data_IF_272616652948
#
_entry.id   IF_272616652948
#
_cell.length_a   1.000
_cell.length_b   1.000
_cell.length_c   1.000
_cell.angle_alpha   90.00
_cell.angle_beta   90.00
_cell.angle_gamma   90.00
#
_symmetry.space_group_name_H-M   'P 1'
#
loop_
_entity.id
_entity.type
_entity.pdbx_description
1 polymer ?
#
# COMPACT_ATOMS: atom_id res chain seq x y z
N UNK A 1 24.04 -43.51 -1.97
CA UNK A 1 22.60 -43.65 -2.46
C UNK A 1 21.65 -42.83 -1.99
N UNK A 2 21.65 -41.73 -2.24
CA UNK A 2 20.72 -41.27 -3.74
C UNK A 2 19.21 -41.62 -4.07
N UNK A 3 18.79 -40.15 -4.41
CA UNK A 3 17.33 -40.08 -4.84
C UNK A 3 16.69 -39.67 -3.14
N UNK A 4 15.76 -38.74 -3.40
CA UNK A 4 15.34 -37.83 -4.25
C UNK A 4 14.86 -35.69 -3.74
N UNK A 5 15.73 -35.42 -4.10
CA UNK A 5 15.13 -34.52 -5.17
C UNK A 5 14.07 -33.87 -5.14
N UNK A 6 13.77 -32.27 -5.77
CA UNK A 6 12.11 -31.49 -6.07
C UNK A 6 11.32 -31.51 -5.30
N UNK A 7 10.96 -30.54 -4.93
CA UNK A 7 9.27 -29.83 -4.97
C UNK A 7 9.55 -28.45 -4.74
N UNK A 8 10.20 -27.61 -5.82
CA UNK A 8 9.74 -26.24 -6.68
C UNK A 8 8.16 -27.01 -7.54
N UNK A 9 7.60 -25.78 -7.94
CA UNK A 9 6.76 -25.48 -8.84
C UNK A 9 5.66 -25.98 -8.26
N UNK A 10 4.72 -24.65 -7.52
CA UNK A 10 3.18 -24.26 -8.09
C UNK A 10 3.59 -22.82 -8.03
N UNK A 11 3.58 -21.93 -8.84
CA UNK A 11 3.59 -20.25 -9.16
C UNK A 11 3.19 -20.66 -10.82
N UNK A 12 1.46 -20.69 -11.06
CA UNK A 12 1.27 -20.53 -12.17
C UNK A 12 -0.41 -19.72 -11.90
N UNK A 13 -0.45 -18.63 -12.30
CA UNK A 13 -1.41 -17.69 -12.50
C UNK A 13 -1.86 -16.94 -11.22
N UNK A 14 -1.01 -16.16 -10.55
CA UNK A 14 -1.30 -14.78 -10.21
C UNK A 14 -0.72 -14.11 -12.07
N UNK A 15 -1.60 -13.38 -11.77
CA UNK A 15 -0.76 -11.60 -13.02
C UNK A 15 0.28 -11.50 -11.73
N UNK A 16 1.82 -11.62 -12.53
CA UNK A 16 3.01 -11.41 -11.94
C UNK A 16 2.49 -9.80 -12.01
N UNK A 17 3.08 -9.21 -11.03
CA UNK A 17 3.22 -7.38 -10.98
C UNK A 17 4.54 -7.26 -11.61
N UNK A 18 4.31 -6.76 -12.58
CA UNK A 18 5.49 -6.19 -13.57
C UNK A 18 6.71 -5.56 -13.36
N UNK A 19 6.35 -4.85 -12.10
CA UNK A 19 6.94 -3.91 -11.31
C UNK A 19 6.63 -4.05 -9.59
N UNK A 20 7.80 -3.05 -8.86
CA UNK A 20 7.96 -3.49 -7.78
C UNK A 20 6.63 -2.30 -7.11
N UNK A 21 7.06 -2.48 -6.03
CA UNK A 21 5.79 -1.45 -5.28
C UNK A 21 6.20 -0.69 -3.75
N UNK A 22 7.31 -0.70 -3.84
CA UNK A 22 8.54 0.00 -2.66
C UNK A 22 7.51 1.12 -1.97
N UNK A 23 7.65 1.51 -0.95
CA UNK A 23 7.38 2.80 -0.12
C UNK A 23 7.40 3.89 -0.61
N UNK A 24 6.97 4.84 -1.06
CA UNK A 24 7.84 6.43 -1.55
C UNK A 24 8.12 7.09 -0.46
N UNK A 25 9.62 7.31 -0.67
CA UNK A 25 10.25 7.58 0.37
C UNK A 25 11.21 9.11 -0.60
N UNK A 26 11.50 10.23 0.04
CA UNK A 26 12.18 11.22 0.11
C UNK A 26 13.25 10.64 -0.02
N UNK A 27 14.47 11.41 -0.69
CA UNK A 27 16.19 11.24 -0.81
C UNK A 27 16.37 11.89 -1.38
N UNK A 28 17.94 11.93 -1.90
CA UNK A 28 18.34 13.32 -3.01
C UNK A 28 18.23 12.76 -4.65
N UNK A 29 17.68 11.57 -4.60
CA UNK A 29 17.33 11.31 -6.04
C UNK A 29 15.56 11.77 -6.55
N UNK A 30 15.07 11.67 -4.93
CA UNK A 30 13.38 10.96 -4.66
C UNK A 30 12.52 12.20 -4.37
N UNK A 31 11.46 12.38 -4.89
CA UNK A 31 10.47 13.40 -4.03
C UNK A 31 9.28 13.16 -3.59
N UNK A 32 8.13 13.50 -2.61
CA UNK A 32 6.66 13.33 -2.55
C UNK A 32 6.20 14.34 -2.12
N UNK A 33 4.75 14.19 -2.78
CA UNK A 33 4.09 15.51 -3.14
C UNK A 33 2.60 14.27 -2.71
N UNK A 34 2.15 14.60 -1.45
CA UNK A 34 1.17 14.38 -0.43
C UNK A 34 -0.42 15.02 -1.34
N UNK A 35 -1.28 14.31 -2.07
CA UNK A 35 -2.56 15.00 -2.26
C UNK A 35 -3.92 14.99 -1.71
N UNK A 36 -3.13 14.60 0.16
CA UNK A 36 -4.21 14.53 1.05
C UNK A 36 -5.06 15.61 1.29
N UNK A 37 -6.00 15.92 1.94
CA UNK A 37 -6.58 17.10 1.69
C UNK A 37 -8.67 16.81 1.14
N UNK A 38 -8.98 17.66 0.85
CA UNK A 38 -10.16 17.81 0.32
C UNK A 38 -10.29 17.92 -1.58
N UNK A 39 -11.35 16.28 -1.93
CA UNK A 39 -11.33 16.17 -2.98
C UNK A 39 -12.82 16.77 -3.33
N UNK A 40 -13.39 17.12 -4.80
CA UNK A 40 -14.59 17.17 -4.98
C UNK A 40 -14.87 15.89 -5.40
N UNK A 41 -16.32 15.33 -4.59
CA UNK A 41 -17.21 14.02 -4.47
C UNK A 41 -18.54 14.38 -5.12
N UNK A 42 -18.92 13.32 -5.55
CA UNK A 42 -19.98 12.70 -5.96
C UNK A 42 -20.54 11.43 -6.34
N UNK A 43 -21.46 10.91 -5.66
CA UNK A 43 -22.20 9.82 -5.90
C UNK A 43 -22.81 9.13 -7.17
N UNK A 44 -22.67 7.85 -7.87
CA UNK A 44 -23.63 7.90 -8.66
C UNK A 44 -25.01 7.63 -8.24
N UNK A 45 -25.98 8.60 -8.29
CA UNK A 45 -27.41 7.65 -7.58
C UNK A 45 -28.28 7.31 -8.72
N UNK A 46 -27.61 7.34 -10.07
CA UNK A 46 -28.45 7.02 -11.22
C UNK A 46 -28.77 5.18 -10.98
N UNK A 47 -30.18 5.21 -11.54
CA UNK A 47 -30.70 4.23 -11.25
C UNK A 47 -29.75 2.65 -11.85
N UNK A 48 -29.21 2.65 -13.09
CA UNK A 48 -27.87 1.99 -13.35
C UNK A 48 -26.96 2.41 -12.88
N UNK A 49 -26.51 2.99 -11.55
CA UNK A 49 -25.36 3.33 -11.05
C UNK A 49 -23.69 3.46 -11.75
N UNK A 50 -24.69 3.79 -13.43
CA UNK A 50 -23.32 3.80 -14.26
C UNK A 50 -23.37 4.99 -15.52
N UNK A 51 -24.34 6.01 -14.51
CA UNK A 51 -24.27 7.51 -15.19
C UNK A 51 -23.37 8.07 -15.80
N UNK A 52 -22.22 7.45 -14.73
CA UNK A 52 -20.46 8.53 -14.59
C UNK A 52 -20.06 8.57 -15.97
N UNK A 53 -20.37 6.86 -16.21
CA UNK A 53 -18.89 6.49 -17.42
C UNK A 53 -19.84 7.06 -18.50
N UNK A 54 -21.58 6.28 -18.65
CA UNK A 54 -22.27 6.95 -20.16
C UNK A 54 -22.04 8.45 -20.47
N UNK A 55 -21.64 8.98 -19.39
CA UNK A 55 -21.88 10.31 -20.05
C UNK A 55 -20.23 11.27 -19.61
N UNK A 56 -19.64 9.98 -19.68
CA UNK A 56 -18.11 10.40 -19.42
C UNK A 56 -17.20 11.46 -18.64
N UNK A 57 -17.79 11.70 -17.49
CA UNK A 57 -17.97 12.81 -16.43
C UNK A 57 -16.24 13.17 -16.12
N UNK A 58 -15.75 11.68 -16.05
CA UNK A 58 -13.95 12.47 -16.39
C UNK A 58 -13.39 13.30 -17.34
N UNK A 59 -14.48 13.34 -18.61
CA UNK A 59 -13.59 13.97 -19.80
C UNK A 59 -14.01 15.61 -19.37
N UNK A 60 -14.14 16.48 -18.30
CA UNK A 60 -14.36 17.38 -18.35
C UNK A 60 -14.29 17.78 -16.19
N UNK A 61 -14.61 18.75 -16.02
CA UNK A 61 -14.78 18.80 -14.43
C UNK A 61 -15.61 17.96 -14.28
N UNK A 62 -15.74 17.60 -12.28
CA UNK A 62 -16.54 16.64 -11.87
C UNK A 62 -17.76 17.90 -11.72
N UNK A 63 -17.37 19.12 -11.09
CA UNK A 63 -18.28 20.12 -11.07
C UNK A 63 -19.18 20.64 -12.25
N UNK A 64 -18.84 20.47 -13.05
CA UNK A 64 -19.28 20.90 -14.30
C UNK A 64 -19.94 19.60 -14.73
N UNK A 65 -20.03 18.53 -14.43
CA UNK A 65 -21.09 17.58 -14.95
C UNK A 65 -21.99 17.45 -13.82
N UNK A 66 -21.99 18.00 -12.85
CA UNK A 66 -23.36 17.77 -11.52
C UNK A 66 -23.21 18.66 -10.32
N UNK A 67 -23.39 18.64 -9.42
CA UNK A 67 -23.15 19.11 -7.51
C UNK A 67 -22.27 18.18 -7.34
N UNK A 68 -21.34 18.30 -7.07
CA UNK A 68 -20.45 17.62 -5.57
C UNK A 68 -19.98 18.45 -4.27
N UNK A 69 -20.00 17.68 -3.61
CA UNK A 69 -19.80 18.03 -2.39
C UNK A 69 -18.21 17.76 -1.74
N UNK A 70 -17.69 18.26 -0.84
CA UNK A 70 -16.11 18.24 -0.49
C UNK A 70 -16.07 16.66 0.47
N UNK A 71 -15.06 15.84 0.39
CA UNK A 71 -15.06 14.96 1.05
C UNK A 71 -13.29 14.63 1.01
N UNK A 72 -13.16 14.02 2.35
CA UNK A 72 -11.46 14.50 2.71
C UNK A 72 -11.25 12.89 2.31
N UNK A 73 -9.32 13.08 1.94
CA UNK A 73 -8.50 12.06 1.87
C UNK A 73 -7.40 12.20 2.52
N UNK A 74 -7.06 11.04 3.13
CA UNK A 74 -7.60 9.52 3.86
C UNK A 74 -8.90 9.51 4.42
N UNK A 75 -9.79 9.31 3.75
CA UNK A 75 -11.13 8.45 4.60
C UNK A 75 -12.19 7.72 3.91
N UNK A 76 -13.31 7.40 4.93
CA UNK A 76 -14.16 6.12 4.31
C UNK A 76 -15.31 7.69 4.27
N UNK A 77 -15.68 7.42 3.31
CA UNK A 77 -17.10 8.60 2.88
C UNK A 77 -18.27 8.23 3.84
N UNK A 78 -18.35 7.05 3.70
CA UNK A 78 -19.45 7.11 4.89
C UNK A 78 -20.48 7.57 5.98
N UNK A 79 -19.35 8.05 6.96
CA UNK A 79 -19.39 8.51 8.02
C UNK A 79 -19.28 10.04 7.83
N UNK A 80 -19.41 10.70 6.63
CA UNK A 80 -18.76 11.98 6.76
C UNK A 80 -19.90 12.96 7.05
N UNK A 81 -20.99 12.53 6.44
CA UNK A 81 -21.70 13.37 5.72
C UNK A 81 -23.42 12.74 6.95
N UNK A 82 -24.45 13.86 6.96
CA UNK A 82 -25.53 13.67 7.18
C UNK A 82 -26.39 12.78 6.83
N UNK A 83 -26.39 12.49 5.12
CA UNK A 83 -27.32 11.39 4.42
C UNK A 83 -27.50 10.25 4.65
N UNK A 84 -28.16 9.36 5.23
CA UNK A 84 -28.30 8.12 5.47
C UNK A 84 -28.22 7.00 3.75
N UNK A 85 -28.45 7.74 2.98
CA UNK A 85 -28.61 7.22 1.44
C UNK A 85 -27.04 7.05 1.38
N UNK A 86 -26.46 8.33 1.61
CA UNK A 86 -24.52 8.09 1.50
C UNK A 86 -24.18 6.49 1.92
N UNK A 87 -24.29 6.98 3.49
CA UNK A 87 -23.66 6.07 4.30
C UNK A 87 -23.69 4.83 3.71
N UNK A 88 -25.13 4.22 3.20
CA UNK A 88 -25.00 2.93 2.78
C UNK A 88 -25.00 2.97 1.29
N UNK A 89 -24.73 3.32 0.10
CA UNK A 89 -24.59 3.13 -1.05
C UNK A 89 -23.93 2.31 -1.25
N UNK A 90 -24.28 1.92 -2.22
CA UNK A 90 -23.55 0.82 -3.36
C UNK A 90 -24.40 1.21 -4.20
N UNK A 91 -22.40 1.50 -4.98
CA UNK A 91 -21.96 1.53 -6.80
C UNK A 91 -20.99 2.38 -6.62
N UNK A 92 -20.67 3.30 -7.74
CA UNK A 92 -19.82 4.05 -7.91
C UNK A 92 -19.69 5.58 -7.21
N UNK A 93 -18.34 5.40 -6.48
CA UNK A 93 -18.56 7.37 -6.26
C UNK A 93 -17.47 7.75 -6.88
N UNK A 94 -17.25 9.26 -7.39
CA UNK A 94 -16.47 9.70 -8.18
C UNK A 94 -15.36 10.70 -6.92
N UNK A 95 -14.23 10.90 -6.78
CA UNK A 95 -13.08 11.68 -6.43
C UNK A 95 -12.82 12.71 -7.72
N UNK A 96 -12.72 13.87 -7.29
CA UNK A 96 -11.75 14.47 -8.01
C UNK A 96 -10.93 15.72 -7.27
N UNK A 97 -9.32 15.71 -7.70
CA UNK A 97 -8.68 17.01 -7.60
C UNK A 97 -7.67 17.16 -8.55
N UNK A 98 -7.80 19.01 -8.26
CA UNK A 98 -6.69 19.44 -9.38
C UNK A 98 -5.66 19.67 -8.60
N UNK A 99 -4.21 19.54 -9.48
CA UNK A 99 -2.77 19.43 -8.55
C UNK A 99 -2.10 20.57 -9.30
N UNK A 100 -1.73 21.20 -8.55
CA UNK A 100 -0.06 22.02 -9.41
C UNK A 100 1.27 21.15 -8.90
N UNK A 101 1.37 20.56 -10.33
CA UNK A 101 2.88 19.86 -10.20
C UNK A 101 4.14 20.81 -10.57
N UNK A 102 5.29 20.69 -9.46
CA UNK A 102 6.19 21.42 -9.40
C UNK A 102 6.98 22.12 -11.06
N UNK A 103 7.22 22.85 -11.32
CA UNK A 103 7.75 23.44 -12.41
C UNK A 103 8.91 22.53 -13.01
N UNK A 104 9.72 21.98 -12.02
CA UNK A 104 11.08 21.40 -12.17
C UNK A 104 10.55 19.53 -12.54
N UNK A 105 8.99 19.30 -11.99
CA UNK A 105 9.00 17.88 -12.22
C UNK A 105 8.52 18.07 -13.89
N UNK A 106 8.06 18.71 -14.45
CA UNK A 106 7.99 18.68 -15.95
C UNK A 106 8.69 19.38 -17.00
N UNK A 107 9.66 20.14 -16.77
CA UNK A 107 10.85 20.40 -17.01
C UNK A 107 12.05 19.63 -17.07
N UNK A 108 11.86 18.79 -16.42
CA UNK A 108 13.13 17.87 -16.39
C UNK A 108 12.73 16.87 -16.91
N UNK A 109 13.47 16.31 -18.17
CA UNK A 109 13.09 14.97 -19.12
C UNK A 109 13.34 13.87 -17.88
N UNK A 110 14.59 13.98 -17.40
CA UNK A 110 14.65 12.86 -16.67
C UNK A 110 14.24 12.36 -15.39
N UNK A 111 13.46 13.65 -15.15
CA UNK A 111 12.58 12.95 -14.04
C UNK A 111 10.74 11.97 -14.39
N UNK A 112 11.18 10.92 -13.45
CA UNK A 112 10.03 10.18 -14.06
C UNK A 112 8.75 10.39 -13.03
N UNK A 113 7.48 10.61 -12.89
CA UNK A 113 6.31 11.32 -11.98
C UNK A 113 5.67 10.08 -11.97
N UNK A 114 5.47 9.46 -10.74
CA UNK A 114 4.07 8.44 -10.54
C UNK A 114 3.27 8.91 -9.40
N UNK A 115 2.29 8.60 -10.03
CA UNK A 115 0.31 8.88 -9.37
C UNK A 115 0.85 7.08 -8.33
N UNK A 116 0.69 7.14 -7.12
CA UNK A 116 0.51 6.24 -6.15
C UNK A 116 -0.76 6.55 -5.05
N UNK A 117 -1.62 5.86 -5.38
CA UNK A 117 -2.88 5.49 -3.85
C UNK A 117 -2.22 4.13 -2.91
N UNK A 118 -2.47 4.85 -2.00
CA UNK A 118 -2.06 3.47 -0.75
C UNK A 118 -3.39 2.65 -0.91
N UNK A 119 -4.56 2.99 -0.97
CA UNK A 119 -5.83 2.07 -1.04
C UNK A 119 -6.89 2.73 -1.38
N UNK A 120 -7.74 1.94 -2.33
CA UNK A 120 -9.14 2.61 -2.61
C UNK A 120 -10.48 1.39 -2.40
N UNK A 121 -11.27 1.42 -2.11
CA UNK A 121 -12.33 0.56 -1.92
C UNK A 121 -13.33 0.21 -2.85
N UNK A 122 -13.47 -0.55 -3.82
CA UNK A 122 -12.99 -2.04 -4.01
C UNK A 122 -12.45 -2.12 -5.74
N UNK A 123 -13.16 -1.86 -6.71
CA UNK A 123 -12.84 -1.29 -7.61
C UNK A 123 -12.52 0.14 -8.01
N UNK A 124 -11.09 0.12 -8.65
CA UNK A 124 -10.92 1.81 -8.66
C UNK A 124 -10.16 2.26 -10.13
N UNK A 125 -10.82 2.80 -10.64
CA UNK A 125 -10.45 2.97 -11.99
C UNK A 125 -9.93 4.80 -11.59
N UNK A 126 -8.56 4.86 -12.40
CA UNK A 126 -7.57 6.45 -12.19
C UNK A 126 -7.65 7.20 -13.67
N UNK A 127 -8.23 8.65 -14.01
CA UNK A 127 -7.98 9.14 -15.02
C UNK A 127 -6.95 10.31 -14.80
N UNK A 128 -5.94 10.54 -15.42
CA UNK A 128 -5.12 12.03 -15.37
C UNK A 128 -5.67 13.05 -16.55
N UNK A 129 -5.85 13.80 -16.35
CA UNK A 129 -6.55 14.87 -17.65
C UNK A 129 -7.65 14.04 -18.44
N UNK A 130 -8.19 13.82 -17.83
CA UNK A 130 -9.80 13.05 -18.74
C UNK A 130 -8.74 11.61 -19.85
N UNK A 131 -7.23 11.55 -19.45
CA UNK A 131 -7.34 9.65 -19.83
C UNK A 131 -6.73 8.98 -18.88
N UNK A 132 -7.46 7.74 -18.64
CA UNK A 132 -7.32 6.32 -18.21
C UNK A 132 -5.67 5.67 -18.21
N UNK A 133 -5.68 5.95 -16.86
CA UNK A 133 -3.87 5.75 -16.39
C UNK A 133 -4.50 3.98 -15.84
N UNK A 134 -4.70 3.86 -14.99
CA UNK A 134 -4.51 2.65 -14.13
C UNK A 134 -5.81 1.89 -13.40
N UNK A 135 -6.11 1.02 -13.48
CA UNK A 135 -7.55 0.48 -12.60
C UNK A 135 -7.18 -0.90 -11.86
N UNK A 136 -7.44 -1.05 -10.19
CA UNK A 136 -7.40 -1.83 -9.58
C UNK A 136 -8.67 -2.62 -8.47
N UNK A 137 -8.18 -3.80 -8.69
CA UNK A 137 -9.22 -4.50 -8.01
C UNK A 137 -8.53 -5.25 -6.95
N UNK A 138 -9.54 -4.17 -5.49
CA UNK A 138 -8.87 -4.89 -4.18
C UNK A 138 -8.90 -3.38 -3.73
N UNK A 139 -9.24 -3.48 -1.78
CA UNK A 139 -9.78 -2.28 -1.39
C UNK A 139 -8.45 -2.11 -0.12
N UNK A 140 -7.14 -3.16 -0.06
CA UNK A 140 -6.44 -2.75 1.08
C UNK A 140 -4.82 -2.96 0.17
N UNK A 141 -4.87 -2.55 -0.66
CA UNK A 141 -3.77 -2.65 -1.02
C UNK A 141 -2.97 -1.29 -2.32
N UNK A 142 -1.67 -1.38 -2.55
CA UNK A 142 -1.70 -0.12 -3.13
C UNK A 142 -1.48 -0.66 -4.67
N UNK A 143 -1.72 0.85 -5.81
CA UNK A 143 -1.72 0.76 -6.79
C UNK A 143 -0.84 2.04 -7.44
N UNK A 144 -0.36 1.81 -8.38
CA UNK A 144 -0.22 3.22 -8.91
C UNK A 144 0.30 3.22 -10.68
N UNK A 145 0.67 4.66 -11.12
CA UNK A 145 0.94 4.62 -12.49
C UNK A 145 1.93 6.08 -13.04
N UNK A 146 2.62 5.19 -14.09
CA UNK A 146 3.31 6.70 -14.36
C UNK A 146 2.45 7.37 -15.04
N UNK A 147 2.68 8.89 -14.56
CA UNK A 147 1.87 9.74 -15.31
C UNK A 147 2.63 10.78 -16.39
N UNK A 148 4.09 10.73 -16.16
CA UNK A 148 4.82 11.73 -17.08
C UNK A 148 3.96 12.35 -18.53
N UNK A 149 3.70 11.25 -19.20
CA UNK A 149 3.83 11.40 -20.28
C UNK A 149 2.11 12.33 -20.57
N UNK A 150 1.26 12.58 -19.38
CA UNK A 150 0.35 12.94 -19.54
C UNK A 150 0.00 14.59 -18.76
N UNK A 151 1.10 14.93 -18.18
CA UNK A 151 1.78 16.15 -17.40
C UNK A 151 1.68 16.86 -18.36
N UNK A 152 1.24 18.34 -18.54
CA UNK A 152 0.87 19.53 -19.18
C UNK A 152 2.28 20.02 -19.17
N UNK A 153 2.85 20.71 -19.87
CA UNK A 153 3.93 21.46 -19.90
C UNK A 153 4.00 22.55 -19.54
N UNK A 154 2.78 23.40 -19.46
CA UNK A 154 2.63 24.48 -18.71
C UNK A 154 2.34 24.53 -17.04
N UNK A 155 3.31 24.75 -16.30
CA UNK A 155 3.28 24.46 -14.92
C UNK A 155 2.23 25.24 -14.18
N UNK A 156 1.92 26.20 -14.84
CA UNK A 156 0.86 26.79 -14.38
C UNK A 156 -0.46 26.59 -14.52
N UNK A 157 -1.07 25.15 -15.49
CA UNK A 157 -2.37 24.70 -15.76
C UNK A 157 -1.94 23.13 -14.89
N UNK A 158 -3.20 23.30 -13.69
CA UNK A 158 -3.44 22.44 -12.77
C UNK A 158 -3.62 20.97 -13.15
N UNK A 159 -2.72 19.58 -13.16
CA UNK A 159 -3.42 18.34 -13.47
C UNK A 159 -4.46 18.02 -12.24
N UNK A 160 -5.38 17.30 -12.95
CA UNK A 160 -6.76 17.08 -13.14
C UNK A 160 -6.60 15.19 -12.56
N UNK A 161 -6.98 14.97 -11.52
CA UNK A 161 -6.79 13.55 -10.89
C UNK A 161 -8.32 13.36 -11.00
N UNK A 162 -9.22 12.21 -11.56
CA UNK A 162 -10.43 11.99 -11.20
C UNK A 162 -10.59 10.87 -10.85
N UNK A 163 -11.01 9.80 -9.76
CA UNK A 163 -10.77 8.29 -9.39
C UNK A 163 -12.44 8.12 -9.29
N UNK A 164 -12.82 6.75 -10.01
CA UNK A 164 -13.73 6.36 -9.62
C UNK A 164 -13.69 4.89 -8.78
N UNK A 165 -14.29 4.66 -7.88
CA UNK A 165 -14.64 3.83 -6.95
C UNK A 165 -15.92 2.92 -6.67
N UNK A 166 -15.64 1.85 -6.99
CA UNK A 166 -17.11 1.05 -6.74
C UNK A 166 -17.06 0.13 -5.53
N UNK A 167 -18.08 0.01 -4.29
CA UNK A 167 -17.59 -0.71 -3.44
C UNK A 167 -18.68 -2.09 -3.00
N UNK A 168 -19.17 -2.47 -4.30
CA UNK A 168 -19.87 -3.58 -4.46
C UNK A 168 -18.73 -5.11 -4.58
N UNK A 169 -19.44 -5.88 -3.67
CA UNK A 169 -18.72 -7.01 -3.53
C UNK A 169 -19.90 -8.08 -4.11
N UNK A 170 -18.99 -9.29 -4.66
CA UNK A 170 -19.70 -10.30 -5.26
C UNK A 170 -18.22 -11.84 -5.39
N UNK A 171 -18.89 -12.41 -5.42
CA UNK A 171 -18.20 -13.86 -5.00
C UNK A 171 -17.25 -14.08 -5.32
N UNK A 172 -16.56 -13.28 -5.85
CA UNK A 172 -15.04 -12.94 -6.94
C UNK A 172 -13.85 -12.16 -5.81
N UNK A 173 -14.95 -10.96 -5.19
CA UNK A 173 -14.13 -10.50 -4.46
C UNK A 173 -13.37 -10.36 -3.25
N UNK A 174 -12.78 -10.32 -3.04
CA UNK A 174 -11.93 -10.58 -1.35
C UNK A 174 -12.58 -8.77 -0.18
N UNK A 175 -13.06 -9.01 0.52
CA UNK A 175 -14.26 -10.02 1.10
C UNK A 175 -14.98 -10.53 -0.17
N UNK A 176 -15.94 -11.97 0.00
CA UNK A 176 -16.82 -11.81 -0.80
C UNK A 176 -17.95 -11.39 -0.21
N UNK A 177 -19.35 -11.09 -1.43
CA UNK A 177 -20.28 -11.00 -1.12
C UNK A 177 -21.19 -11.18 -2.13
N UNK A 178 -22.84 -10.65 -1.91
CA UNK A 178 -23.77 -10.81 -3.37
C UNK A 178 -24.79 -9.93 -2.98
N UNK A 179 -25.29 -9.20 -4.32
CA UNK A 179 -26.19 -8.09 -4.50
C UNK A 179 -27.64 -8.97 -4.09
N UNK A 180 -28.61 -8.77 -3.63
CA UNK A 180 -29.80 -9.54 -3.62
C UNK A 180 -31.09 -8.47 -3.88
N UNK A 181 -31.66 -8.34 -5.20
CA UNK A 181 -32.99 -7.65 -5.50
C UNK A 181 -33.55 -8.25 -4.46
N UNK A 182 -34.86 -7.35 -4.11
CA UNK A 182 -35.99 -7.55 -3.45
C UNK A 182 -37.27 -7.39 -4.04
N UNK A 183 -37.77 -8.44 -5.12
CA UNK A 183 -38.72 -8.42 -5.80
C UNK A 183 -39.97 -8.21 -5.74
N UNK A 184 -40.56 -8.42 -4.34
CA UNK A 184 -41.70 -8.29 -3.42
C UNK A 184 -42.05 -6.77 -3.30
N UNK A 185 -43.07 -6.33 -4.41
CA UNK A 185 -43.43 -4.80 -4.63
C UNK A 185 -44.14 -4.89 -3.32
N UNK A 186 -45.24 -5.74 -2.46
CA UNK A 186 -45.72 -5.74 -1.38
C UNK A 186 -45.14 -5.17 -0.24
N UNK A 187 -43.58 -5.13 0.02
CA UNK A 187 -42.63 -4.88 1.10
C UNK A 187 -41.35 -4.18 0.36
N UNK A 188 -41.01 -3.79 -0.91
CA UNK A 188 -39.84 -3.29 -0.97
C UNK A 188 -40.28 -2.34 -2.83
N UNK A 189 -39.72 -0.90 -2.67
CA UNK A 189 -39.90 -0.24 -3.86
C UNK A 189 -39.24 -0.97 -4.64
N UNK A 190 -39.71 0.07 -6.23
CA UNK A 190 -39.03 -0.87 -7.21
C UNK A 190 -37.37 -0.64 -7.19
N UNK A 191 -36.79 -1.54 -7.87
CA UNK A 191 -35.55 -1.78 -7.75
C UNK A 191 -34.70 -1.83 -7.04
N UNK A 192 -35.12 -1.85 -5.59
CA UNK A 192 -34.21 -2.13 -4.13
C UNK A 192 -33.69 -3.41 -4.22
N UNK A 193 -32.71 -3.45 -3.29
CA UNK A 193 -31.23 -3.96 -3.79
C UNK A 193 -31.07 -4.02 -2.41
N UNK A 194 -29.95 -5.00 -1.94
CA UNK A 194 -28.92 -4.78 -0.70
C UNK A 194 -28.07 -5.77 -1.26
N UNK A 195 -26.60 -5.11 -0.61
CA UNK A 195 -25.74 -5.73 -0.12
C UNK A 195 -25.31 -6.92 0.85
N UNK A 196 -25.54 -8.50 0.84
CA UNK A 196 -25.09 -9.33 1.46
C UNK A 196 -23.57 -9.63 1.90
N UNK A 197 -23.30 -9.57 2.85
CA UNK A 197 -22.23 -9.48 3.60
C UNK A 197 -22.15 -11.12 4.57
N UNK A 198 -20.80 -11.43 4.58
CA UNK A 198 -20.67 -12.89 5.58
C UNK A 198 -19.17 -12.65 6.53
N UNK A 199 -19.28 -10.89 6.67
CA UNK A 199 -18.24 -10.72 7.69
C UNK A 199 -18.64 -9.60 8.99
N UNK A 200 -18.03 -9.55 9.93
CA UNK A 200 -18.48 -8.54 10.62
C UNK A 200 -17.49 -7.11 11.49
N UNK A 201 -17.71 -6.67 10.25
CA UNK A 201 -17.20 -5.49 10.22
C UNK A 201 -17.80 -4.71 9.11
N UNK A 202 -18.07 -2.95 9.43
CA UNK A 202 -18.77 -2.56 7.99
C UNK A 202 -18.27 -2.39 6.72
N UNK A 203 -18.84 -2.33 5.80
CA UNK A 203 -18.42 -2.32 4.21
C UNK A 203 -17.75 -0.86 3.97
N UNK A 204 -16.82 0.08 5.02
CA UNK A 204 -16.78 1.46 4.99
C UNK A 204 -15.98 1.47 3.50
N UNK A 205 -16.33 2.36 2.28
CA UNK A 205 -15.46 2.31 1.11
C UNK A 205 -15.10 4.26 0.74
N UNK A 206 -14.26 3.96 -0.21
CA UNK A 206 -13.74 5.33 -0.18
C UNK A 206 -12.01 5.66 -0.48
N UNK A 207 -11.26 6.54 -0.36
CA UNK A 207 -10.15 6.22 -0.58
C UNK A 207 -9.60 6.39 0.89
N UNK A 208 -9.03 5.45 1.09
CA UNK A 208 -8.81 5.08 2.71
C UNK A 208 -7.13 5.68 3.41
N UNK A 209 -6.21 5.64 2.11
CA UNK A 209 -5.24 5.89 2.50
C UNK A 209 -4.65 7.07 1.52
N UNK A 210 -3.20 7.26 1.95
CA UNK A 210 -2.55 8.51 1.08
C UNK A 210 -2.63 8.16 -0.31
N UNK A 211 -2.72 9.72 -0.72
CA UNK A 211 -2.54 9.61 -2.60
C UNK A 211 -2.05 10.30 -2.31
N UNK A 212 -0.65 10.23 -3.17
CA UNK A 212 0.40 10.84 -3.64
C UNK A 212 1.22 10.78 -5.12
N UNK A 213 1.73 12.37 -5.26
CA UNK A 213 2.90 11.64 -6.34
C UNK A 213 4.09 11.86 -5.87
N UNK A 214 4.66 10.96 -6.48
CA UNK A 214 6.22 10.97 -6.29
C UNK A 214 7.05 11.26 -7.50
N UNK A 215 8.73 11.59 -7.48
CA UNK A 215 9.22 11.06 -8.13
C UNK A 215 10.54 10.39 -8.49
N UNK A 216 11.09 9.75 -9.31
CA UNK A 216 12.69 9.02 -9.66
C UNK A 216 13.05 9.45 -10.58
N UNK A 217 14.15 9.17 -10.84
CA UNK A 217 14.63 9.51 -11.80
C UNK A 217 14.32 8.56 -12.95
N UNK A 218 14.79 8.37 -14.26
CA UNK A 218 14.28 7.81 -15.62
C UNK A 218 14.72 5.79 -14.92
N UNK A 219 16.40 5.73 -14.52
CA UNK A 219 16.13 4.59 -14.28
C UNK A 219 16.19 4.75 -12.95
N UNK A 220 15.49 3.73 -12.03
CA UNK A 220 15.20 3.88 -10.69
C UNK A 220 15.36 2.01 -9.88
N UNK A 221 15.53 2.47 -8.88
CA UNK A 221 15.59 0.99 -7.74
C UNK A 221 13.99 0.79 -7.70
N UNK A 222 13.38 -0.34 -8.56
CA UNK A 222 11.97 -0.83 -8.57
C UNK A 222 11.06 -1.59 -7.41
N UNK A 223 12.59 -2.71 -7.28
CA UNK A 223 12.60 -3.88 -6.32
C UNK A 223 13.20 -4.03 -5.01
N UNK A 224 13.60 -4.52 -4.10
CA UNK A 224 13.99 -4.64 -2.88
C UNK A 224 13.59 -5.81 -2.21
N UNK A 225 14.39 -6.40 -2.82
CA UNK A 225 14.14 -8.29 -1.68
C UNK A 225 15.26 -8.72 -0.81
N UNK A 226 14.89 -8.78 0.50
CA UNK A 226 15.37 -9.02 1.68
C UNK A 226 14.68 -10.30 2.31
N UNK A 227 15.89 -10.97 2.64
CA UNK A 227 15.39 -11.75 4.03
C UNK A 227 16.93 -12.32 4.45
N UNK A 228 16.98 -12.30 5.58
CA UNK A 228 18.14 -12.43 7.02
C UNK A 228 18.10 -13.62 7.36
N UNK A 229 18.37 -14.07 7.88
CA UNK A 229 19.55 -15.32 8.65
C UNK A 229 20.29 -14.80 9.81
N UNK A 230 20.65 -16.03 10.56
CA UNK A 230 22.19 -15.65 11.15
C UNK A 230 23.05 -17.29 11.76
N UNK A 231 23.92 -16.96 12.28
CA UNK A 231 24.41 -18.07 12.62
C UNK A 231 25.69 -17.53 13.60
N UNK A 232 25.40 -17.85 14.83
CA UNK A 232 26.14 -18.08 15.71
C UNK A 232 26.08 -16.05 16.00
N UNK A 233 27.56 -15.41 16.37
CA UNK A 233 26.90 -13.47 15.86
C UNK A 233 27.14 -13.52 14.93
N UNK A 234 27.24 -14.02 13.41
CA UNK A 234 27.19 -13.15 12.46
C UNK A 234 25.61 -13.39 11.71
N UNK A 235 25.58 -12.09 11.24
CA UNK A 235 24.45 -11.80 10.82
C UNK A 235 24.24 -12.38 9.35
N UNK A 236 23.13 -12.75 8.54
CA UNK A 236 23.18 -13.17 6.76
C UNK A 236 21.79 -12.50 6.33
N UNK A 237 22.78 -11.34 5.30
CA UNK A 237 21.25 -10.66 4.78
C UNK A 237 21.55 -11.13 3.09
N UNK A 238 20.39 -11.73 2.72
CA UNK A 238 20.26 -12.08 1.36
C UNK A 238 19.47 -11.27 0.50
N UNK A 239 19.92 -10.53 -0.37
CA UNK A 239 19.91 -9.57 -1.13
C UNK A 239 19.31 -9.31 -2.59
N UNK A 240 18.14 -9.26 -2.61
CA UNK A 240 17.99 -8.81 -4.86
C UNK A 240 17.02 -7.49 -5.03
N UNK A 241 18.02 -6.60 -5.85
CA UNK A 241 17.38 -5.23 -6.21
C UNK A 241 17.52 -5.80 -7.66
N UNK A 242 16.01 -5.00 -7.61
CA UNK A 242 15.11 -5.16 -9.04
C UNK A 242 15.55 -3.40 -9.76
N UNK A 243 16.01 -3.51 -11.16
CA UNK A 243 15.94 -2.10 -11.75
C UNK A 243 15.30 -1.66 -12.56
N UNK A 244 14.54 -0.46 -12.64
CA UNK A 244 13.66 -0.40 -14.11
C UNK A 244 14.71 0.96 -14.93
N UNK A 245 14.35 0.89 -16.18
CA UNK A 245 14.78 2.51 -16.77
C UNK A 245 15.96 2.39 -17.66
N UNK A 246 17.27 1.48 -17.37
CA UNK A 246 18.02 1.21 -17.73
C UNK A 246 19.10 -0.26 -18.17
N UNK A 247 19.76 -0.46 -18.53
CA UNK A 247 20.08 -2.00 -19.25
C UNK A 247 21.61 -1.77 -18.67
N UNK A 248 22.58 -0.89 -18.45
CA UNK A 248 23.65 -0.78 -18.23
C UNK A 248 23.77 0.19 -16.74
N UNK A 249 23.88 -0.55 -15.40
CA UNK A 249 23.86 -0.19 -14.23
C UNK A 249 24.98 -0.30 -13.30
N UNK A 250 25.47 0.54 -12.53
CA UNK A 250 25.76 0.39 -11.22
C UNK A 250 25.45 0.62 -10.02
N UNK A 251 25.55 -0.27 -9.31
CA UNK A 251 25.17 -0.36 -7.72
C UNK A 251 26.07 -0.42 -6.84
N UNK A 252 25.38 0.11 -5.95
CA UNK A 252 26.39 0.11 -4.42
C UNK A 252 24.97 -0.44 -3.27
N UNK A 253 25.18 -1.15 -2.82
CA UNK A 253 24.15 -1.51 -1.80
C UNK A 253 25.26 -1.68 -0.71
N UNK A 254 25.02 -0.82 0.16
CA UNK A 254 25.24 -0.45 1.79
C UNK A 254 24.59 -0.68 2.95
N UNK A 255 24.62 -1.61 3.83
CA UNK A 255 24.31 -2.11 5.03
C UNK A 255 24.77 -0.81 6.27
N UNK A 256 23.89 -0.29 6.43
CA UNK A 256 24.68 1.11 8.15
C UNK A 256 23.36 0.97 8.92
N UNK A 257 24.59 0.72 10.13
CA UNK A 257 23.99 0.73 11.62
C UNK A 257 23.13 1.63 11.75
N UNK A 258 22.43 1.95 13.06
CA UNK A 258 21.08 2.79 14.06
C UNK A 258 22.67 4.02 14.20
N UNK A 259 23.46 3.86 14.26
CA UNK A 259 24.61 5.04 14.43
C UNK A 259 25.28 5.48 13.19
N UNK A 260 24.92 5.32 12.69
CA UNK A 260 25.43 5.69 10.94
C UNK A 260 26.76 5.24 10.67
N UNK A 261 26.87 4.10 10.74
CA UNK A 261 28.21 3.59 10.21
C UNK A 261 27.98 2.47 9.35
N UNK A 262 28.65 2.65 8.19
CA UNK A 262 28.32 1.30 7.19
C UNK A 262 29.39 -0.07 7.64
N UNK A 263 28.10 -0.79 7.82
CA UNK A 263 28.87 -2.08 8.28
C UNK A 263 29.49 -3.36 7.19
N UNK A 264 29.08 -3.18 6.15
CA UNK A 264 29.42 -4.44 5.28
C UNK A 264 28.33 -3.34 4.14
N UNK A 265 29.24 -3.47 2.97
CA UNK A 265 28.93 -3.09 1.58
C UNK A 265 29.31 -3.97 0.19
N UNK A 266 28.06 -3.43 -1.00
CA UNK A 266 28.60 -4.50 -2.15
C UNK A 266 28.08 -3.85 -3.10
N UNK A 267 28.93 -4.32 -4.48
CA UNK A 267 28.41 -3.43 -5.91
C UNK A 267 27.48 -4.06 -6.71
N UNK A 268 27.10 -5.16 -6.23
CA UNK A 268 26.38 -6.73 -7.13
C UNK A 268 24.99 -5.94 -6.80
N UNK A 269 23.94 -6.61 -7.51
CA UNK A 269 22.42 -6.50 -8.12
C UNK A 269 21.57 -7.38 -6.43
N UNK A 270 22.66 -8.69 -6.27
CA UNK A 270 22.16 -9.22 -5.57
C UNK A 270 23.29 -10.33 -4.88
N UNK A 271 22.99 -10.43 -3.89
CA UNK A 271 24.45 -10.79 -2.94
C UNK A 271 24.13 -11.43 -1.58
N UNK A 272 24.76 -11.85 -0.66
CA UNK A 272 24.68 -11.76 0.79
C UNK A 272 26.15 -11.06 1.36
N UNK A 273 25.32 -10.30 2.65
CA UNK A 273 25.80 -9.36 3.55
C UNK A 273 26.40 -9.87 4.15
N UNK A 274 27.25 -9.87 4.80
CA UNK A 274 28.01 -10.33 5.80
C UNK A 274 27.79 -9.66 7.51
N UNK A 275 27.31 -10.04 8.55
CA UNK A 275 27.38 -8.62 9.81
C UNK A 275 28.37 -9.44 10.76
N UNK A 276 29.51 -9.11 11.30
CA UNK A 276 30.05 -9.50 12.23
C UNK A 276 29.17 -8.66 13.55
N UNK A 277 29.26 -9.58 14.43
CA UNK A 277 28.67 -9.30 15.74
C UNK A 277 27.06 -8.41 15.51
N UNK A 278 25.88 -8.80 15.28
CA UNK A 278 25.26 -8.62 14.68
C UNK A 278 23.96 -8.16 15.53
N UNK A 279 23.68 -7.32 15.73
CA UNK A 279 22.38 -6.59 16.78
C UNK A 279 21.31 -7.86 16.11
N UNK A 280 20.56 -8.06 16.79
CA UNK A 280 18.90 -8.82 16.00
C UNK A 280 18.17 -8.05 16.21
N UNK A 281 17.11 -8.23 15.31
CA UNK A 281 15.80 -7.42 15.61
C UNK A 281 14.92 -8.60 16.74
N UNK A 282 14.24 -7.84 17.71
CA UNK A 282 13.82 -8.68 18.87
C UNK A 282 12.86 -7.88 19.00
N UNK A 283 11.30 -8.71 19.19
CA UNK A 283 10.61 -8.40 19.48
C UNK A 283 9.81 -7.87 21.01
N UNK A 284 9.22 -6.38 21.14
CA UNK A 284 8.80 -6.03 22.57
C UNK A 284 9.00 -6.92 23.34
N UNK A 285 9.29 -6.69 24.84
CA UNK A 285 9.56 -7.83 25.73
C UNK A 285 10.79 -8.99 25.84
N UNK A 286 11.03 -9.09 24.91
CA UNK A 286 12.04 -9.89 24.38
C UNK A 286 13.93 -9.85 24.36
N UNK A 287 14.00 -8.60 24.80
CA UNK A 287 15.13 -7.60 24.77
C UNK A 287 15.16 -6.32 25.34
N UNK A 288 16.10 -5.49 25.88
CA UNK A 288 16.27 -4.62 25.95
C UNK A 288 16.19 -3.25 24.79
N UNK A 289 16.82 -3.59 24.03
CA UNK A 289 16.62 -2.99 22.68
C UNK A 289 15.47 -3.80 21.63
N UNK A 290 14.66 -3.58 21.32
CA UNK A 290 13.50 -4.46 20.73
C UNK A 290 13.45 -3.58 19.36
N UNK A 291 13.16 -4.04 18.41
CA UNK A 291 13.17 -3.20 16.56
C UNK A 291 14.25 -2.80 16.67
N UNK A 292 15.69 -3.43 16.53
CA UNK A 292 17.07 -3.20 15.93
C UNK A 292 16.67 -3.22 14.76
N UNK A 293 16.74 -2.10 13.67
CA UNK A 293 16.92 -1.94 12.56
C UNK A 293 18.02 -1.19 12.33
N UNK A 294 18.80 -2.37 11.08
CA UNK A 294 19.68 -1.30 10.44
C UNK A 294 19.19 -0.63 8.77
N UNK A 295 19.97 0.38 8.45
CA UNK A 295 19.56 0.86 6.94
C UNK A 295 20.26 0.16 5.54
N UNK A 296 19.39 -0.72 4.93
CA UNK A 296 20.08 -1.30 3.59
C UNK A 296 20.12 0.05 2.56
N UNK A 297 20.86 0.99 2.14
CA UNK A 297 20.90 1.92 1.15
C UNK A 297 21.47 1.42 0.04
N UNK A 298 20.55 1.60 -1.14
CA UNK A 298 20.77 1.34 -2.62
C UNK A 298 21.24 2.32 -2.81
N UNK A 299 22.19 2.33 -3.90
CA UNK A 299 22.82 3.66 -4.49
C UNK A 299 22.92 3.29 -5.94
N UNK A 300 22.20 3.52 -6.71
CA UNK A 300 22.18 3.58 -8.36
C UNK A 300 22.82 4.19 -9.27
N UNK A 301 23.81 4.19 -10.06
CA UNK A 301 24.15 5.39 -10.90
C UNK A 301 24.17 4.24 -12.42
N UNK A 302 22.87 4.97 -13.28
CA UNK A 302 23.01 4.89 -14.53
C UNK A 302 23.64 5.32 -15.67
N UNK A 303 24.09 5.39 -17.02
CA UNK A 303 23.98 6.29 -17.85
C UNK A 303 23.46 5.84 -19.34
N UNK A 304 22.92 6.53 -19.89
CA UNK A 304 22.32 6.69 -21.30
C UNK A 304 22.95 7.15 -22.62
N UNK A 305 24.20 7.52 -22.31
CA UNK A 305 24.81 8.01 -23.27
C UNK A 305 24.86 9.47 -23.26
N UNK A 306 23.55 10.41 -22.82
CA UNK A 306 23.45 11.30 -22.88
C UNK A 306 22.66 12.32 -20.97
N UNK A 307 22.35 11.29 -20.40
CA UNK A 307 22.48 11.83 -19.27
C UNK A 307 23.08 10.64 -17.67
N UNK A 308 23.28 11.27 -17.13
CA UNK A 308 23.63 10.54 -15.78
C UNK A 308 22.79 10.36 -14.83
N UNK A 309 22.25 9.51 -14.68
CA UNK A 309 21.00 9.42 -13.32
C UNK A 309 21.80 8.96 -11.98
N UNK A 310 21.47 9.15 -10.70
CA UNK A 310 21.62 8.76 -9.45
C UNK A 310 20.23 8.67 -8.96
N UNK A 311 20.46 6.98 -8.34
CA UNK A 311 18.48 7.43 -7.70
C UNK A 311 19.47 6.62 -6.29
N UNK A 312 18.45 6.72 -5.16
CA UNK A 312 19.23 6.32 -3.76
C UNK A 312 17.69 5.83 -3.07
N UNK A 313 17.52 4.49 -2.56
CA UNK A 313 16.39 4.50 -1.68
C UNK A 313 17.21 3.88 -0.60
N UNK A 314 16.94 3.88 0.80
CA UNK A 314 17.01 3.10 1.79
C UNK A 314 16.01 2.24 2.56
N UNK A 315 16.14 1.09 2.67
CA UNK A 315 15.23 -0.35 2.97
C UNK A 315 15.66 -0.04 4.12
N UNK A 316 14.57 0.14 5.63
CA UNK A 316 15.23 -0.35 7.12
C UNK A 316 14.85 -1.84 7.15
N UNK A 317 15.86 -2.83 7.89
CA UNK A 317 16.00 -4.02 7.65
C UNK A 317 16.06 -4.42 9.20
N UNK A 318 15.29 -5.46 9.60
CA UNK A 318 15.55 -6.18 10.76
C UNK A 318 16.24 -7.51 10.70
N UNK A 319 17.18 -8.03 11.15
CA UNK A 319 17.70 -9.48 11.44
C UNK A 319 17.44 -9.96 11.73
N UNK A 320 16.19 -11.18 11.74
CA UNK A 320 15.72 -11.96 12.34
C UNK A 320 15.32 -13.29 11.83
N UNK A 321 15.54 -14.49 12.81
CA UNK A 321 14.81 -15.64 11.76
C UNK A 321 13.18 -15.81 12.60
N UNK A 322 12.64 -16.65 11.64
CA UNK A 322 11.41 -16.89 12.15
C UNK A 322 11.17 -18.39 11.81
N UNK A 323 10.76 -19.28 12.63
CA UNK A 323 10.78 -20.92 12.46
C UNK A 323 9.75 -21.14 13.04
N UNK A 324 9.10 -22.34 12.91
CA UNK A 324 7.78 -23.25 13.04
C UNK A 324 8.07 -24.59 13.42
N UNK A 325 8.38 -25.35 14.81
CA UNK A 325 8.88 -26.33 15.14
C UNK A 325 7.15 -27.30 15.45
N UNK A 326 6.82 -28.39 15.48
CA UNK A 326 5.68 -29.08 15.71
C UNK A 326 4.68 -28.60 17.45
N UNK A 327 5.60 -27.74 18.21
CA UNK A 327 5.10 -27.18 19.51
C UNK A 327 5.60 -26.13 19.69
N UNK A 328 6.24 -25.41 19.28
CA UNK A 328 7.01 -23.75 19.33
C UNK A 328 6.88 -22.73 17.59
N UNK A 329 6.77 -22.04 18.25
CA UNK A 329 7.11 -20.96 17.50
C UNK A 329 8.47 -19.99 17.85
N UNK A 330 9.75 -19.71 17.33
CA UNK A 330 10.78 -19.76 17.34
C UNK A 330 10.70 -18.33 16.65
N UNK A 331 11.34 -17.00 17.60
CA UNK A 331 12.00 -15.99 16.42
C UNK A 331 13.17 -16.11 17.58
N UNK A 332 14.51 -16.23 16.38
CA UNK A 332 15.94 -15.73 16.36
C UNK A 332 16.52 -17.19 17.65
N UNK A 333 15.86 -18.38 17.36
CA UNK A 333 15.77 -19.28 17.52
C UNK A 333 15.60 -19.88 19.10
N UNK A 334 14.20 -18.60 19.67
CA UNK A 334 14.49 -18.35 20.90
C UNK A 334 12.37 -18.82 21.43
N UNK A 335 12.31 -19.50 22.11
CA UNK A 335 10.79 -19.61 21.62
C UNK A 335 9.74 -17.79 21.95
N UNK A 336 8.84 -17.78 21.06
CA UNK A 336 8.28 -16.67 21.44
C UNK A 336 6.62 -17.24 21.45
N UNK A 337 5.95 -16.64 22.37
CA UNK A 337 4.41 -16.34 22.80
C UNK A 337 3.85 -15.01 22.67
N UNK A 338 2.49 -15.43 21.41
CA UNK A 338 2.04 -14.32 21.52
C UNK A 338 1.01 -14.08 22.37
N UNK A 339 1.01 -12.57 23.05
CA UNK A 339 0.67 -12.23 23.96
C UNK A 339 -0.39 -10.72 23.34
N UNK A 340 -1.17 -10.71 22.57
CA UNK A 340 -1.59 -9.42 21.89
C UNK A 340 -2.88 -9.41 21.56
N UNK A 341 -3.46 -8.53 20.92
CA UNK A 341 -4.69 -8.19 20.45
C UNK A 341 -4.93 -8.49 18.47
N UNK A 342 -6.15 -8.18 18.95
CA UNK A 342 -6.63 -8.08 17.48
C UNK A 342 -7.08 -6.70 17.19
N UNK A 343 -6.85 -6.21 15.80
CA UNK A 343 -7.04 -5.04 15.85
C UNK A 343 -8.04 -4.55 14.47
N UNK A 344 -8.75 -3.36 14.22
CA UNK A 344 -9.39 -3.09 13.16
C UNK A 344 -8.86 -1.35 12.42
N UNK A 345 -8.55 -1.20 11.00
CA UNK A 345 -8.52 0.19 11.27
C UNK A 345 -10.05 0.60 10.94
N UNK A 346 -10.74 1.27 11.79
CA UNK A 346 -11.72 1.64 12.38
C UNK A 346 -11.64 3.17 13.37
N UNK A 347 -12.57 3.88 13.12
CA UNK A 347 -12.44 4.87 13.81
C UNK A 347 -13.62 5.83 13.19
N UNK A 348 -13.85 6.54 15.01
CA UNK A 348 -15.32 7.38 14.64
C UNK A 348 -15.03 8.76 13.56
N UNK A 349 -15.87 8.81 12.64
CA UNK A 349 -16.07 9.70 11.49
C UNK A 349 -15.13 9.15 9.99
N UNK A 350 -13.96 9.16 10.11
CA UNK A 350 -12.84 8.22 9.24
C UNK A 350 -13.33 7.21 8.58
N UNK A 351 -14.41 6.14 9.25
CA UNK A 351 -14.11 4.81 9.54
C UNK A 351 -12.84 4.25 9.31
N UNK A 352 -12.37 3.59 8.35
CA UNK A 352 -11.00 3.07 7.79
C UNK A 352 -10.10 4.16 7.51
N UNK A 353 -10.22 5.18 7.78
CA UNK A 353 -9.46 6.41 6.96
C UNK A 353 -8.08 6.51 7.56
N UNK A 354 -6.67 6.38 7.26
CA UNK A 354 -5.78 6.58 8.12
C UNK A 354 -5.34 7.94 8.68
N UNK A 355 -4.79 7.81 10.19
CA UNK A 355 -4.55 8.81 10.79
C UNK A 355 -3.05 8.94 11.87
N UNK A 356 -2.53 9.89 12.10
CA UNK A 356 -1.25 9.40 12.69
C UNK A 356 -1.31 9.87 14.53
N UNK A 357 -2.00 10.65 14.63
CA UNK A 357 -2.50 10.51 16.11
C UNK A 357 -3.37 9.02 16.42
N UNK A 358 -4.24 8.76 15.62
CA UNK A 358 -4.68 7.65 16.63
C UNK A 358 -3.22 6.56 16.07
N UNK A 359 -2.94 6.29 15.19
CA UNK A 359 -1.64 4.95 15.18
C UNK A 359 -0.60 5.23 16.49
N UNK A 360 -0.45 6.75 16.72
CA UNK A 360 1.06 6.70 17.44
C UNK A 360 -0.33 6.44 19.18
N UNK A 361 -1.09 6.93 19.11
CA UNK A 361 -2.19 6.51 20.74
C UNK A 361 -1.92 4.59 20.63
N UNK A 362 -2.93 4.37 19.74
CA UNK A 362 -2.83 2.89 19.96
C UNK A 362 -1.26 2.46 20.15
N UNK A 363 -0.36 2.46 19.03
CA UNK A 363 1.23 1.85 19.67
C UNK A 363 1.38 2.01 21.31
N UNK A 364 1.22 3.45 21.74
CA UNK A 364 0.87 3.69 22.99
C UNK A 364 0.34 2.96 23.96
N UNK A 365 -0.57 2.73 23.29
CA UNK A 365 -1.62 1.55 24.42
C UNK A 365 -0.93 0.71 24.05
N UNK A 366 -0.72 -0.38 22.99
CA UNK A 366 0.01 -1.57 22.90
C UNK A 366 0.62 -2.06 23.93
N UNK A 367 1.95 -1.29 23.97
CA UNK A 367 2.76 -0.81 24.75
C UNK A 367 2.71 -0.99 26.10
N UNK A 368 1.52 0.42 26.36
CA UNK A 368 0.77 0.40 27.86
C UNK A 368 0.33 -1.09 28.51
N UNK A 369 -0.34 -1.96 27.54
CA UNK A 369 -0.98 -3.23 27.66
C UNK A 369 -0.06 -4.33 27.60
N UNK A 370 1.00 -4.44 27.58
CA UNK A 370 2.26 -5.56 27.20
C UNK A 370 1.81 -5.96 26.29
N UNK A 371 1.16 -5.66 25.25
CA UNK A 371 1.10 -6.45 23.93
C UNK A 371 2.53 -6.50 22.71
N UNK A 372 2.76 -7.79 22.57
CA UNK A 372 3.85 -7.73 21.63
C UNK A 372 3.68 -7.81 20.58
N UNK A 373 2.62 -8.36 20.44
CA UNK A 373 1.61 -8.58 18.64
C UNK A 373 0.33 -8.09 18.39
N UNK A 374 -0.21 -8.74 16.84
CA UNK A 374 -0.99 -8.17 16.77
C UNK A 374 -1.30 -8.76 15.48
N UNK A 375 -2.55 -9.34 15.40
CA UNK A 375 -3.08 -9.38 13.47
C UNK A 375 -3.65 -8.30 13.21
N UNK A 376 -3.16 -8.24 11.76
CA UNK A 376 -4.20 -7.46 10.92
C UNK A 376 -5.50 -7.94 10.50
N UNK A 377 -6.43 -8.54 11.06
CA UNK A 377 -7.76 -8.27 11.02
C UNK A 377 -8.66 -7.49 10.53
N UNK A 378 -9.01 -7.37 9.14
CA UNK A 378 -9.43 -8.47 8.52
C UNK A 378 -8.67 -8.51 7.14
N UNK A 379 -7.67 -7.74 7.01
CA UNK A 379 -7.05 -7.38 5.53
C UNK A 379 -5.66 -6.74 5.84
N UNK A 380 -4.66 -6.74 5.15
CA UNK A 380 -3.36 -5.79 5.21
C UNK A 380 -3.71 -4.16 5.75
N UNK A 381 -3.02 -3.79 6.45
CA UNK A 381 -3.02 -2.06 7.14
C UNK A 381 -2.29 -1.63 6.36
N UNK A 382 -2.75 -0.32 6.46
CA UNK A 382 -1.80 0.81 6.40
C UNK A 382 0.00 0.62 6.53
N UNK A 383 0.84 0.68 5.03
CA UNK A 383 2.36 0.45 5.42
C UNK A 383 2.95 0.88 6.64
N UNK A 384 2.11 2.34 6.65
CA UNK A 384 2.76 3.07 8.28
C UNK A 384 2.89 2.50 9.25
N UNK A 385 1.59 1.41 9.56
CA UNK A 385 1.46 0.65 10.45
C UNK A 385 2.22 -0.18 10.74
N UNK A 386 2.95 -1.26 9.42
CA UNK A 386 3.65 -1.92 9.55
C UNK A 386 5.12 -1.38 9.97
N UNK A 387 5.20 -0.42 9.20
CA UNK A 387 6.81 0.32 9.70
C UNK A 387 6.94 1.10 11.26
N UNK A 388 5.91 0.99 11.56
CA UNK A 388 5.72 1.25 13.30
C UNK A 388 5.81 -0.19 14.21
N UNK A 389 5.50 -0.95 13.28
CA UNK A 389 5.65 -2.62 13.99
C UNK A 389 6.79 -2.99 14.55
N UNK A 390 8.00 -2.74 13.30
CA UNK A 390 9.33 -2.77 12.58
C UNK A 390 10.47 -1.93 13.85
N UNK A 391 9.80 -0.93 13.83
CA UNK A 391 10.52 0.30 15.04
C UNK A 391 10.33 0.03 16.28
N UNK A 392 8.96 -0.37 16.62
CA UNK A 392 8.66 -0.88 18.14
C UNK A 392 8.85 -1.94 18.48
N UNK A 393 9.03 -3.43 17.58
CA UNK A 393 9.60 -4.49 17.82
C UNK A 393 7.76 -5.59 18.26
N UNK A 394 7.15 -4.86 17.33
CA UNK A 394 5.69 -5.48 17.60
C UNK A 394 5.54 -6.41 16.60
N UNK A 395 5.22 -7.89 16.61
CA UNK A 395 5.38 -8.75 16.06
C UNK A 395 3.85 -8.57 14.74
N UNK A 396 3.92 -8.59 14.22
CA UNK A 396 2.31 -8.95 12.99
C UNK A 396 1.83 -10.24 12.68
N UNK A 397 0.80 -10.53 12.82
CA UNK A 397 0.39 -11.88 11.86
C UNK A 397 0.02 -10.70 10.71
N UNK A 398 0.13 -11.11 9.46
CA UNK A 398 -0.34 -10.54 8.40
C UNK A 398 -1.68 -10.83 7.65
N UNK A 399 -2.29 -10.65 7.92
CA UNK A 399 -3.81 -11.06 7.21
C UNK A 399 -4.30 -10.66 5.83
N UNK A 400 -4.65 -11.76 4.62
CA UNK A 400 -5.06 -11.17 3.62
C UNK A 400 -6.63 -10.97 3.75
N UNK A 401 -7.91 -10.23 3.12
CA UNK A 401 -8.92 -10.05 3.26
C UNK A 401 -9.62 -10.92 2.85
N UNK A 402 -9.18 -12.33 2.84
CA UNK A 402 -10.09 -13.75 2.68
C UNK A 402 -11.23 -14.23 3.56
N UNK A 403 -12.17 -13.22 4.28
CA UNK A 403 -13.05 -13.17 5.19
C UNK A 403 -14.35 -13.24 4.80
N UNK A 404 -15.38 -14.11 5.51
CA UNK A 404 -16.59 -14.57 5.07
C UNK A 404 -16.59 -14.82 4.05
N UNK A 405 -15.60 -15.98 3.61
CA UNK A 405 -15.85 -17.20 2.81
C UNK A 405 -16.64 -18.08 3.11
N UNK A 406 -17.96 -18.77 2.01
CA UNK A 406 -18.34 -19.61 2.64
C UNK A 406 -17.70 -21.43 1.61
N UNK A 407 -18.26 -22.32 1.95
CA UNK A 407 -17.64 -23.43 1.08
C UNK A 407 -18.74 -23.47 0.14
N UNK A 408 -18.57 -23.16 -0.73
CA UNK A 408 -19.54 -23.73 -1.95
C UNK A 408 -19.58 -24.96 -1.79
N UNK A 409 -20.60 -25.43 -1.36
CA UNK A 409 -21.70 -26.62 -1.52
C UNK A 409 -22.47 -27.18 -3.01
#
# INVERSE_FOLDING_TARGET
MLRVMCLFAAFEAGLLLDSGMLFPQESSSREVKELNGLWAFRADRSPTRNQGFLKAWYKSRLAETGPVIDMPVPSSYNDITQDPALRDFIGWVWYEREVVVPARWISDKNTRVVLRLGSAHYYSIVWVNGVKVTEHEGGHLPFEADIDSLLRKDPATPCRITIAVNNTLNLHTLPPGSIQYMNDRTMYPEGFFVQNTNFDFFNYAGIHRSVLLYTTPKAYVDDITVVTDFLDSTGLLRYNVSVQGATTVTLKVTLIDKEGHCVVSSNDASGVLKVVDVKLWWPYLMHENPGYLYSLEVRLNAADGRSMYEDVYTLPVGIRTVRVTPTQFLINNKPFYFHGVNKHEDSDVRGKGFDWPLVVKDFNLLKWLGANSFRTSHYPYAEEILQMCDRHGIVVIDESPGVGIKDMQ
#
